data_IF_782165452945
#
_entry.id   IF_782165452945
#
_cell.length_a   1.000
_cell.length_b   1.000
_cell.length_c   1.000
_cell.angle_alpha   90.00
_cell.angle_beta   90.00
_cell.angle_gamma   90.00
#
_symmetry.space_group_name_H-M   'P 1'
#
loop_
_entity.id
_entity.type
_entity.pdbx_description
1 polymer ?
#
# COMPACT_ATOMS: atom_id res chain seq x y z
N UNK A 1 17.67 1.74 -12.93
CA UNK A 1 16.19 1.05 -12.21
C UNK A 1 16.46 -0.21 -12.76
N UNK A 2 15.79 -1.00 -11.94
CA UNK A 2 15.58 -2.71 -12.47
C UNK A 2 14.29 -2.53 -13.14
N UNK A 3 14.03 -3.99 -14.04
CA UNK A 3 12.30 -4.00 -14.69
C UNK A 3 11.97 -4.45 -13.31
N UNK A 4 10.98 -3.87 -13.61
CA UNK A 4 9.57 -4.01 -12.70
C UNK A 4 9.33 -5.21 -12.85
N UNK A 5 8.87 -6.18 -12.05
CA UNK A 5 7.82 -7.33 -11.58
C UNK A 5 6.53 -7.29 -11.75
N UNK A 6 6.11 -8.51 -12.15
CA UNK A 6 4.92 -8.42 -12.74
C UNK A 6 3.92 -9.40 -11.24
N UNK A 7 3.25 -8.19 -10.74
CA UNK A 7 2.77 -8.62 -9.17
C UNK A 7 1.27 -8.83 -9.68
N UNK A 8 0.80 -8.74 -10.55
CA UNK A 8 -0.50 -8.83 -11.01
C UNK A 8 -0.89 -9.62 -12.24
N UNK A 9 -0.72 -10.77 -12.57
CA UNK A 9 -0.53 -11.96 -13.27
C UNK A 9 -2.12 -12.19 -14.26
N UNK A 10 -3.07 -12.05 -13.38
CA UNK A 10 -4.07 -12.11 -14.14
C UNK A 10 -5.66 -10.78 -14.04
N UNK A 11 -5.22 -10.09 -14.28
CA UNK A 11 -6.32 -8.48 -14.23
C UNK A 11 -7.20 -8.31 -15.77
N UNK A 12 -8.26 -8.55 -15.39
CA UNK A 12 -9.07 -7.61 -16.48
C UNK A 12 -8.89 -6.22 -16.73
N UNK A 13 -7.91 -5.66 -16.03
CA UNK A 13 -7.81 -3.89 -16.69
C UNK A 13 -6.60 -3.78 -17.91
N UNK A 14 -7.01 -2.79 -18.55
CA UNK A 14 -6.02 -2.14 -19.32
C UNK A 14 -4.58 -2.50 -18.96
N UNK A 15 -3.70 -2.65 -20.22
CA UNK A 15 -2.13 -3.30 -20.31
C UNK A 15 -1.85 -1.81 -19.43
N UNK A 16 -1.98 -0.87 -19.98
CA UNK A 16 -1.48 0.71 -18.80
C UNK A 16 -1.82 0.95 -17.54
N UNK A 17 -2.64 0.09 -16.97
CA UNK A 17 -3.57 0.02 -15.50
C UNK A 17 -2.94 -0.66 -14.88
N UNK A 18 -2.46 -1.82 -15.52
CA UNK A 18 -1.56 -3.22 -14.76
C UNK A 18 -0.11 -2.74 -14.70
N UNK A 19 -0.09 -2.03 -15.43
CA UNK A 19 1.67 -1.61 -15.41
C UNK A 19 1.73 -0.42 -13.97
N UNK A 20 0.97 0.46 -14.04
CA UNK A 20 0.48 1.63 -13.01
C UNK A 20 0.75 1.26 -11.77
N UNK A 21 -0.01 -0.05 -11.70
CA UNK A 21 -0.48 -0.58 -10.09
C UNK A 21 0.95 -2.03 -10.19
N UNK A 22 1.39 -2.39 -11.06
CA UNK A 22 2.56 -3.08 -10.57
C UNK A 22 3.69 -2.12 -10.40
N UNK A 23 3.87 -0.81 -10.71
CA UNK A 23 4.72 0.27 -10.31
C UNK A 23 4.60 0.28 -8.60
N UNK A 24 3.07 0.67 -8.57
CA UNK A 24 2.63 1.36 -7.17
C UNK A 24 2.82 0.10 -6.17
N UNK A 25 2.55 -1.56 -7.00
CA UNK A 25 3.05 -2.39 -5.64
C UNK A 25 4.62 -2.90 -5.40
N UNK A 26 5.35 -2.49 -6.89
CA UNK A 26 7.07 -2.23 -6.63
C UNK A 26 7.35 -1.27 -5.50
N UNK A 27 7.02 -0.26 -5.58
CA UNK A 27 7.06 1.11 -4.77
C UNK A 27 6.80 0.53 -3.20
N UNK A 28 5.79 -0.53 -3.05
CA UNK A 28 5.12 -0.60 -1.66
C UNK A 28 6.08 -2.05 -1.10
N UNK A 29 6.32 -2.88 -2.16
CA UNK A 29 7.64 -4.17 -1.42
C UNK A 29 8.68 -3.51 -1.65
N UNK A 30 9.13 -2.13 -2.41
CA UNK A 30 10.54 -1.79 -1.94
C UNK A 30 10.66 -0.89 -0.45
N UNK A 31 10.08 -0.69 -0.72
CA UNK A 31 9.28 0.09 1.38
C UNK A 31 9.07 -0.86 2.15
N UNK A 32 9.20 -2.21 1.78
CA UNK A 32 9.15 -3.34 3.09
C UNK A 32 7.55 -3.67 3.55
N UNK A 33 7.10 -3.45 2.10
CA UNK A 33 5.22 -3.74 2.73
C UNK A 33 5.53 -5.73 2.36
N UNK A 34 5.03 -7.00 3.02
CA UNK A 34 5.14 -7.54 2.55
C UNK A 34 4.01 -8.54 1.16
N UNK A 35 4.06 -8.39 0.17
CA UNK A 35 3.27 -8.55 -0.82
C UNK A 35 2.75 -10.27 -0.75
N UNK A 36 3.49 -10.90 -0.44
CA UNK A 36 3.99 -12.77 -0.28
C UNK A 36 2.63 -13.35 0.31
N UNK A 37 2.08 -14.14 -0.35
CA UNK A 37 0.75 -15.08 0.21
C UNK A 37 -0.80 -14.40 0.42
N UNK A 38 -0.71 -12.54 -0.34
CA UNK A 38 -1.88 -12.32 -0.09
C UNK A 38 -2.14 -12.20 -1.98
N UNK A 39 -3.69 -12.50 -2.04
CA UNK A 39 -3.95 -13.01 -3.54
C UNK A 39 -4.03 -11.71 -4.33
N UNK A 40 -3.82 -12.23 -5.40
CA UNK A 40 -3.83 -11.23 -6.50
C UNK A 40 -4.75 -10.06 -6.65
N UNK A 41 -5.81 -10.66 -6.37
CA UNK A 41 -7.36 -9.22 -6.56
C UNK A 41 -6.76 -8.33 -4.85
N UNK A 42 -6.81 -9.14 -3.85
CA UNK A 42 -5.85 -8.33 -2.97
C UNK A 42 -4.94 -7.44 -3.30
N UNK A 43 -3.78 -8.04 -3.89
CA UNK A 43 -2.67 -7.31 -3.80
C UNK A 43 -2.82 -5.71 -5.11
N UNK A 44 -3.58 -6.29 -5.94
CA UNK A 44 -4.16 -5.39 -7.11
C UNK A 44 -4.92 -4.02 -5.77
N UNK A 45 -5.56 -4.47 -5.23
CA UNK A 45 -6.42 -3.37 -4.46
C UNK A 45 -5.63 -2.39 -3.69
N UNK A 46 -4.29 -3.20 -2.94
CA UNK A 46 -3.55 -2.36 -2.13
C UNK A 46 -3.15 -1.56 -3.56
N UNK A 47 -2.77 -2.14 -4.22
CA UNK A 47 -1.87 -1.07 -5.09
C UNK A 47 -2.98 0.01 -5.74
N UNK A 48 -3.51 0.11 -5.88
CA UNK A 48 -4.85 1.05 -6.08
C UNK A 48 -5.68 1.73 -4.77
N UNK A 49 -5.39 1.11 -3.87
CA UNK A 49 -5.55 2.16 -2.64
C UNK A 49 -4.38 3.13 -2.64
N UNK A 50 -3.56 2.66 -2.50
CA UNK A 50 -2.32 3.25 -2.72
C UNK A 50 -2.06 4.64 -3.89
N UNK A 51 -1.95 4.19 -4.85
CA UNK A 51 -2.27 5.60 -6.22
C UNK A 51 -3.31 6.03 -5.99
N UNK A 52 -4.76 5.95 -5.29
CA UNK A 52 -5.65 6.78 -4.98
C UNK A 52 -5.50 7.68 -4.02
N UNK A 53 -4.46 7.48 -2.31
CA UNK A 53 -4.32 8.40 -1.57
C UNK A 53 -2.38 9.05 -2.06
N UNK A 54 -2.02 8.40 -3.49
CA UNK A 54 -1.33 9.17 -3.87
C UNK A 54 -1.19 9.87 -4.92
N UNK A 55 -2.81 10.13 -5.37
CA UNK A 55 -3.24 11.01 -6.43
C UNK A 55 -2.59 10.60 -8.09
N UNK A 56 -2.20 9.61 -7.84
CA UNK A 56 -1.49 9.25 -9.31
C UNK A 56 -2.39 8.31 -10.35
N UNK A 57 -2.71 8.76 -11.23
CA UNK A 57 -3.62 7.96 -12.78
C UNK A 57 -3.00 7.71 -13.77
N UNK A 58 -1.56 7.94 -13.87
CA UNK A 58 -0.52 6.92 -14.89
C UNK A 58 0.94 7.98 -14.67
N UNK A 59 1.65 6.73 -14.89
CA UNK A 59 3.31 6.93 -14.60
C UNK A 59 4.20 8.31 -14.34
N UNK A 60 3.49 8.80 -15.33
CA UNK A 60 3.99 10.40 -15.03
C UNK A 60 3.84 11.16 -14.20
N UNK A 61 2.64 10.89 -13.32
CA UNK A 61 2.31 11.40 -12.36
C UNK A 61 2.96 11.21 -10.74
N UNK A 62 3.65 10.20 -10.20
CA UNK A 62 4.53 10.52 -9.59
C UNK A 62 5.55 11.13 -9.24
N UNK A 63 5.71 12.21 -9.89
CA UNK A 63 6.91 13.54 -10.03
C UNK A 63 6.07 14.60 -9.35
N UNK A 64 4.67 14.09 -9.38
CA UNK A 64 3.67 15.77 -8.94
C UNK A 64 2.95 15.02 -8.03
N UNK A 65 3.32 14.03 -7.45
CA UNK A 65 2.65 13.58 -5.72
C UNK A 65 2.50 15.32 -4.83
N UNK A 66 1.80 15.38 -3.81
CA UNK A 66 1.67 16.10 -2.94
C UNK A 66 1.16 15.58 -1.73
N UNK A 67 1.83 16.33 -0.77
CA UNK A 67 1.65 16.26 0.69
C UNK A 67 0.58 16.61 1.12
N UNK A 68 -0.83 17.16 0.43
CA UNK A 68 -2.16 18.24 0.59
C UNK A 68 -3.13 17.01 0.28
N UNK A 69 -2.93 16.54 -0.38
CA UNK A 69 -3.92 15.43 -0.89
C UNK A 69 -4.16 14.44 0.45
N UNK A 70 -5.60 13.97 0.53
CA UNK A 70 -6.27 12.98 1.68
C UNK A 70 -7.82 12.91 0.64
N UNK A 71 -7.83 11.69 1.07
CA UNK A 71 -9.12 11.57 0.74
C UNK A 71 -9.54 10.41 1.72
N UNK A 72 -11.03 10.26 2.07
CA UNK A 72 -11.55 9.27 2.70
C UNK A 72 -12.19 8.05 1.97
N UNK A 73 -12.40 7.09 2.50
CA UNK A 73 -12.38 5.75 2.07
C UNK A 73 -13.50 5.97 0.81
N UNK A 74 -14.78 6.53 1.14
CA UNK A 74 -15.66 6.58 -0.23
C UNK A 74 -14.93 7.44 -1.27
N UNK A 75 -14.40 8.67 -1.00
CA UNK A 75 -13.41 9.13 -1.63
C UNK A 75 -12.59 8.02 -2.35
N UNK A 76 -12.19 7.28 -2.15
CA UNK A 76 -11.35 6.12 -2.49
C UNK A 76 -12.25 5.12 -3.21
N UNK A 77 -13.14 4.96 -3.13
CA UNK A 77 -14.18 4.27 -3.93
C UNK A 77 -14.53 4.97 -5.25
N UNK A 78 -14.75 5.98 -5.18
CA UNK A 78 -15.17 7.24 -6.09
C UNK A 78 -13.87 7.09 -6.80
N UNK A 79 -12.71 7.21 -6.55
CA UNK A 79 -11.33 7.27 -7.48
C UNK A 79 -11.36 6.28 -8.22
N UNK A 80 -11.66 4.77 -7.58
CA UNK A 80 -11.42 3.62 -8.21
C UNK A 80 -12.45 3.26 -9.22
N UNK A 81 -13.60 3.74 -9.22
CA UNK A 81 -14.95 4.01 -10.11
C UNK A 81 -14.59 4.63 -11.50
N UNK A 82 -13.92 5.88 -11.02
CA UNK A 82 -13.50 7.02 -11.58
C UNK A 82 -12.50 6.65 -12.72
N UNK A 83 -11.42 6.28 -12.22
CA UNK A 83 -10.29 6.45 -12.60
C UNK A 83 -9.07 4.93 -12.99
N UNK A 84 -9.75 3.67 -12.03
CA UNK A 84 -9.29 2.15 -12.52
C UNK A 84 -10.18 1.13 -12.82
N UNK A 85 -11.01 1.61 -13.72
CA UNK A 85 -12.35 0.22 -14.12
C UNK A 85 -12.31 -0.72 -12.95
N UNK A 86 -13.23 -0.08 -12.17
CA UNK A 86 -13.71 -0.38 -10.78
C UNK A 86 -15.31 -0.21 -11.12
N UNK A 87 -16.17 -0.79 -10.68
CA UNK A 87 -17.62 -0.66 -10.00
C UNK A 87 -18.11 -1.09 -9.20
N UNK A 88 -17.02 -0.24 -8.00
CA UNK A 88 -17.66 -0.78 -6.96
C UNK A 88 -18.52 -0.22 -5.55
N UNK A 89 -19.48 -1.30 -4.82
CA UNK A 89 -20.25 0.02 -4.26
C UNK A 89 -19.54 0.64 -2.89
N UNK A 90 -19.92 1.30 -2.08
CA UNK A 90 -20.35 2.30 -0.75
C UNK A 90 -19.91 0.85 0.26
N UNK A 91 -20.79 -0.46 -0.15
CA UNK A 91 -20.60 -1.48 0.74
C UNK A 91 -19.00 -1.74 0.88
N UNK A 92 -18.39 -1.66 0.32
CA UNK A 92 -17.03 -2.29 -0.06
C UNK A 92 -16.11 -1.27 1.12
N UNK A 93 -16.32 -0.49 1.86
CA UNK A 93 -15.97 0.74 2.53
C UNK A 93 -15.10 0.12 3.75
N UNK A 94 -15.89 -1.16 4.37
CA UNK A 94 -14.94 -1.67 5.59
C UNK A 94 -13.76 -2.27 5.13
N UNK A 95 -14.20 -2.95 3.82
CA UNK A 95 -12.95 -4.03 3.01
C UNK A 95 -11.68 -3.07 2.42
N UNK A 96 -12.10 -2.17 2.04
CA UNK A 96 -10.97 -1.17 1.78
C UNK A 96 -10.44 -0.76 2.45
N UNK A 97 -10.88 -0.14 4.09
CA UNK A 97 -10.15 0.59 5.55
C UNK A 97 -9.50 -0.91 6.30
N UNK A 98 -10.12 -2.02 6.09
CA UNK A 98 -9.19 -2.81 6.91
C UNK A 98 -8.81 -3.94 5.73
N UNK A 99 -8.56 -4.24 5.15
CA UNK A 99 -7.64 -5.04 4.74
C UNK A 99 -7.13 -4.50 3.37
N UNK A 100 -7.26 -3.10 2.35
CA UNK A 100 -6.52 -2.51 1.09
C UNK A 100 -5.92 -1.83 1.87
N UNK A 101 -5.77 -0.70 2.67
CA UNK A 101 -5.03 -0.18 3.57
C UNK A 101 -4.41 -0.69 4.45
N UNK A 102 -4.87 -1.61 5.33
CA UNK A 102 -4.06 -1.71 6.45
C UNK A 102 -2.79 -2.17 6.22
N UNK A 103 -1.77 -2.98 5.28
CA UNK A 103 -0.34 -2.79 5.42
C UNK A 103 0.30 -1.25 5.00
N UNK A 104 -0.33 -0.46 3.95
CA UNK A 104 0.59 0.80 4.03
C UNK A 104 0.25 1.44 5.50
N UNK A 105 -0.63 1.73 6.10
CA UNK A 105 -1.33 2.44 7.43
C UNK A 105 0.04 1.90 8.31
N UNK A 106 0.02 0.36 8.02
CA UNK A 106 0.79 -0.16 9.39
C UNK A 106 2.55 0.33 9.42
N UNK A 107 3.03 0.24 8.05
CA UNK A 107 3.94 0.50 7.60
C UNK A 107 4.30 2.12 7.72
N UNK A 108 3.16 2.82 8.20
CA UNK A 108 3.31 4.31 8.10
C UNK A 108 3.84 5.18 6.87
N UNK A 109 3.51 4.53 5.99
CA UNK A 109 3.63 5.21 4.31
C UNK A 109 2.43 5.47 4.45
N UNK A 110 1.07 5.40 5.19
CA UNK A 110 0.00 6.43 4.80
C UNK A 110 -0.53 6.53 6.26
N UNK A 111 -0.43 7.89 6.27
CA UNK A 111 -1.05 8.42 7.16
C UNK A 111 -3.12 8.52 7.73
N UNK A 112 -2.97 7.60 8.82
CA UNK A 112 -4.58 7.27 8.88
C UNK A 112 -4.93 8.12 9.65
N UNK A 113 -6.03 9.77 9.69
CA UNK A 113 -6.40 10.83 10.26
C UNK A 113 -5.43 11.89 9.76
N UNK A 114 -5.36 12.08 8.62
CA UNK A 114 -4.51 12.98 8.15
C UNK A 114 -5.18 14.48 8.54
N UNK A 115 -6.67 14.60 8.50
CA UNK A 115 -7.26 15.73 8.55
C UNK A 115 -7.68 16.20 10.05
N UNK A 116 -7.33 15.06 11.23
CA UNK A 116 -8.04 15.19 12.28
C UNK A 116 -6.92 14.18 13.38
N UNK A 117 -6.48 14.17 14.18
CA UNK A 117 -5.26 13.15 14.67
C UNK A 117 -5.62 12.55 15.50
N UNK A 118 -7.16 13.20 16.17
CA UNK A 118 -7.73 12.36 17.10
C UNK A 118 -9.02 11.77 17.16
N UNK A 119 -9.28 11.62 15.45
CA UNK A 119 -10.34 11.22 15.42
C UNK A 119 -10.69 9.15 15.27
N UNK A 120 -11.64 8.80 15.92
CA UNK A 120 -11.58 7.40 16.35
C UNK A 120 -11.54 6.45 15.09
N UNK A 121 -11.29 5.85 15.67
CA UNK A 121 -10.94 3.97 14.61
C UNK A 121 -12.26 4.24 13.13
N UNK A 122 -13.24 3.96 13.66
CA UNK A 122 -14.86 3.93 13.53
C UNK A 122 -14.71 5.68 12.92
N UNK A 123 -14.31 6.37 12.58
CA UNK A 123 -14.79 7.65 12.52
C UNK A 123 -14.82 8.10 10.82
N UNK A 124 -15.62 8.17 10.07
CA UNK A 124 -16.61 8.18 8.55
C UNK A 124 -15.50 8.84 7.95
N UNK A 125 -15.42 10.44 8.68
CA UNK A 125 -14.51 11.54 8.33
C UNK A 125 -13.07 11.34 8.05
N UNK A 126 -12.60 10.02 9.27
CA UNK A 126 -11.19 10.18 8.61
C UNK A 126 -10.53 9.77 7.20
N UNK A 127 -9.46 10.22 6.75
CA UNK A 127 -8.56 10.65 5.42
C UNK A 127 -7.74 9.95 5.96
N UNK A 128 -7.05 9.93 4.55
CA UNK A 128 -5.99 8.81 4.72
C UNK A 128 -5.00 9.70 3.58
N UNK A 129 -3.77 10.08 3.98
CA UNK A 129 -2.68 10.93 2.86
C UNK A 129 -1.82 10.11 3.27
N UNK A 130 -0.70 10.51 2.31
CA UNK A 130 0.59 10.01 2.10
C UNK A 130 1.44 10.48 3.24
N UNK A 131 2.15 9.51 3.84
CA UNK A 131 3.24 10.34 4.61
C UNK A 131 4.12 11.34 4.25
N UNK A 132 4.37 12.64 4.58
CA UNK A 132 5.40 13.51 3.99
C UNK A 132 6.78 12.96 4.04
N UNK A 133 7.42 11.92 4.97
CA UNK A 133 8.64 11.47 4.71
C UNK A 133 8.75 10.82 3.21
N UNK A 134 7.53 10.16 3.19
CA UNK A 134 8.05 9.50 1.79
C UNK A 134 7.81 10.31 0.70
N UNK A 135 7.22 11.29 0.39
CA UNK A 135 6.70 11.93 -0.61
C UNK A 135 8.56 12.54 -1.53
N UNK A 136 9.01 12.87 -1.35
CA UNK A 136 10.38 13.04 -1.90
C UNK A 136 11.11 11.65 -2.53
N UNK A 137 10.88 10.71 -2.05
CA UNK A 137 11.28 9.52 -2.31
C UNK A 137 10.38 8.76 -3.38
N UNK A 138 9.02 9.07 -2.92
CA UNK A 138 8.16 8.45 -4.40
C UNK A 138 8.13 9.27 -5.48
N UNK A 139 8.53 10.40 -5.22
CA UNK A 139 8.57 11.64 -6.38
C UNK A 139 9.41 11.24 -7.19
N UNK A 140 10.75 10.33 -6.95
CA UNK A 140 11.92 9.83 -7.73
C UNK A 140 11.84 8.50 -8.17
N UNK A 141 10.77 8.05 -7.84
CA UNK A 141 10.66 6.65 -8.52
C UNK A 141 11.23 6.38 -10.01
N UNK A 142 11.16 7.42 -10.76
CA UNK A 142 11.46 6.90 -12.43
C UNK A 142 12.79 7.05 -12.82
N UNK A 143 13.43 7.59 -11.16
CA UNK A 143 15.34 7.95 -11.54
C UNK A 143 16.11 6.43 -11.24
N UNK A 144 17.16 6.58 -11.98
CA UNK A 144 17.92 5.46 -11.76
C UNK A 144 18.41 5.06 -10.89
N UNK A 145 19.03 5.88 -10.10
CA UNK A 145 19.26 5.46 -8.72
C UNK A 145 18.24 5.15 -7.67
N UNK A 146 17.13 5.63 -8.01
CA UNK A 146 15.89 5.14 -6.78
C UNK A 146 16.14 4.39 -5.69
N UNK A 147 16.35 2.62 -6.26
CA UNK A 147 16.41 1.82 -5.68
C UNK A 147 17.48 2.33 -4.12
N UNK A 148 18.55 2.87 -4.44
CA UNK A 148 19.92 3.02 -3.55
C UNK A 148 19.22 4.16 -2.76
N UNK A 149 18.67 5.08 -3.36
CA UNK A 149 17.57 5.98 -2.11
C UNK A 149 17.25 5.41 -1.14
N UNK A 150 15.95 4.17 -1.36
CA UNK A 150 15.20 3.61 -0.83
C UNK A 150 16.11 2.54 -0.06
N UNK A 151 16.90 2.06 -0.11
CA UNK A 151 17.98 1.22 0.65
C UNK A 151 18.34 2.01 1.82
N UNK A 152 19.40 3.50 1.56
CA UNK A 152 19.72 4.58 1.86
C UNK A 152 18.72 5.10 3.15
N UNK A 153 17.62 5.44 2.63
CA UNK A 153 16.38 6.03 3.33
C UNK A 153 15.78 4.64 4.89
N UNK A 154 15.64 3.21 4.33
CA UNK A 154 15.21 2.27 5.15
C UNK A 154 16.85 1.88 6.01
N UNK A 155 17.74 2.32 5.85
CA UNK A 155 19.49 1.74 6.60
C UNK A 155 18.71 1.67 8.38
N UNK A 156 18.18 3.21 8.65
CA UNK A 156 18.19 3.00 10.40
C UNK A 156 16.57 2.94 10.67
N UNK A 157 16.04 2.14 9.82
CA UNK A 157 14.36 1.77 10.09
C UNK A 157 13.77 0.64 9.48
N UNK A 158 13.19 0.19 10.83
CA UNK A 158 12.42 -1.40 10.63
C UNK A 158 11.34 -1.38 9.89
N UNK A 159 11.69 -2.39 8.58
CA UNK A 159 10.39 -2.21 7.74
C UNK A 159 8.96 -3.00 8.61
N UNK A 160 7.89 -2.99 8.13
CA UNK A 160 7.00 -4.11 8.16
C UNK A 160 7.09 -5.47 7.92
N UNK A 161 8.06 -5.79 6.78
CA UNK A 161 8.39 -7.00 6.58
C UNK A 161 9.24 -7.57 7.89
N UNK A 162 10.17 -6.91 8.06
CA UNK A 162 11.22 -7.29 9.00
C UNK A 162 10.35 -7.34 10.52
N UNK A 163 9.52 -6.42 10.97
CA UNK A 163 8.41 -6.43 12.03
C UNK A 163 7.58 -8.25 12.19
N UNK A 164 7.08 -8.32 10.97
CA UNK A 164 6.18 -10.02 10.87
C UNK A 164 7.10 -10.97 10.61
N UNK A 165 8.87 -10.80 10.45
CA UNK A 165 9.63 -11.75 9.99
C UNK A 165 9.93 -12.68 11.36
N UNK A 166 10.00 -11.42 12.37
CA UNK A 166 10.42 -11.48 13.77
C UNK A 166 9.55 -12.17 14.63
N UNK A 167 8.48 -11.58 14.36
CA UNK A 167 6.67 -12.38 14.76
C UNK A 167 6.82 -14.03 14.60
N UNK A 168 6.91 -14.36 13.43
CA UNK A 168 6.56 -15.33 12.93
C UNK A 168 8.21 -16.40 13.53
N UNK A 169 8.80 -15.90 13.67
CA UNK A 169 10.54 -16.59 14.17
C UNK A 169 10.35 -16.65 15.42
N UNK A 170 9.76 -16.20 16.08
CA UNK A 170 9.36 -16.15 17.94
C UNK A 170 7.95 -17.59 17.68
N UNK A 171 7.06 -16.78 17.21
CA UNK A 171 6.30 -17.94 17.50
C UNK A 171 6.27 -19.78 16.70
N UNK A 172 7.49 -19.73 16.16
CA UNK A 172 7.80 -20.92 15.20
C UNK A 172 8.83 -21.84 16.31
N UNK A 173 9.59 -21.20 17.31
CA UNK A 173 10.33 -21.65 18.15
C UNK A 173 9.66 -22.24 19.60
N UNK A 174 8.59 -21.82 19.52
CA UNK A 174 7.42 -22.15 20.58
C UNK A 174 6.77 -22.88 20.21
N UNK A 175 6.16 -23.40 18.94
CA UNK A 175 5.32 -24.70 18.77
C UNK A 175 5.83 -25.29 17.10
N UNK A 176 5.82 -26.71 17.54
CA UNK A 176 6.66 -27.27 16.32
C UNK A 176 5.78 -27.79 15.22
N UNK A 177 4.74 -27.23 14.78
CA UNK A 177 3.12 -27.22 13.71
C UNK A 177 2.32 -26.53 13.32
N UNK A 178 2.35 -25.32 13.50
CA UNK A 178 1.89 -24.23 13.12
C UNK A 178 2.26 -23.11 11.69
N UNK A 179 2.13 -23.37 10.56
CA UNK A 179 2.17 -22.52 9.38
C UNK A 179 2.08 -21.53 9.54
N UNK A 180 3.46 -20.34 9.08
CA UNK A 180 2.88 -18.99 9.98
C UNK A 180 2.60 -18.71 8.78
N UNK A 181 2.04 -18.72 7.70
CA UNK A 181 1.00 -17.80 6.89
C UNK A 181 0.94 -16.35 7.12
N UNK A 182 1.21 -15.68 6.26
CA UNK A 182 0.90 -14.00 7.04
C UNK A 182 -0.24 -13.51 7.48
N UNK A 183 -1.13 -14.73 6.44
CA UNK A 183 -2.74 -14.85 6.80
C UNK A 183 -3.50 -15.39 8.36
N UNK A 184 -2.84 -15.88 9.01
CA UNK A 184 -3.50 -16.29 10.11
C UNK A 184 -3.03 -15.16 11.22
N UNK A 185 -1.72 -14.33 10.94
CA UNK A 185 -1.61 -13.33 12.06
C UNK A 185 -2.23 -12.34 12.53
N UNK A 186 -2.57 -11.91 11.30
CA UNK A 186 -3.43 -10.73 10.99
C UNK A 186 -5.05 -10.95 11.38
N UNK A 187 -5.75 -11.91 11.64
CA UNK A 187 -7.27 -11.91 11.94
C UNK A 187 -7.40 -12.10 13.91
N UNK A 188 -6.01 -11.63 14.24
CA UNK A 188 -5.82 -11.19 15.41
C UNK A 188 -5.31 -10.21 16.42
N UNK A 189 -5.16 -9.46 15.10
CA UNK A 189 -5.05 -8.00 15.76
C UNK A 189 -6.02 -6.93 15.38
#
# INVERSE_FOLDING_TARGET
MSKIPQYILKSKKTNSLQQLINEALYILDKLGIPLEGITLRRRERIGMAFLAVSNVKQSTDWKNISGSHALRTRDIIRYWNNHFDENISDSSYDDIRRKDLKFPVLAKIINSSSANKNAAKNDGTRSYALNPEYIDLIKKFSDLNWEKEVENFLSNRETLKEQLSTVCARYSMGNRSLDCTITRTYNSF
#
